data_IF_546892735358
#
_entry.id   IF_546892735358
#
_cell.length_a   1.000
_cell.length_b   1.000
_cell.length_c   1.000
_cell.angle_alpha   90.00
_cell.angle_beta   90.00
_cell.angle_gamma   90.00
#
_symmetry.space_group_name_H-M   'P 1'
#
loop_
_entity.id
_entity.type
_entity.pdbx_description
1 polymer ?
#
# COMPACT_ATOMS: atom_id res chain seq x y z
N UNK A 1 -3.07 -29.88 21.75
CA UNK A 1 -3.07 -30.13 20.50
C UNK A 1 -3.04 -28.60 20.38
N UNK A 2 -1.82 -28.37 19.07
CA UNK A 2 -1.59 -27.15 18.97
C UNK A 2 -2.96 -26.54 18.16
N UNK A 3 -3.48 -25.77 18.45
CA UNK A 3 -5.11 -24.89 17.54
C UNK A 3 -4.27 -24.29 16.74
N UNK A 4 -4.23 -24.67 15.28
CA UNK A 4 -3.88 -24.06 13.86
C UNK A 4 -4.74 -22.68 13.82
N UNK A 5 -5.80 -22.57 14.83
CA UNK A 5 -6.79 -21.16 14.66
C UNK A 5 -6.00 -19.78 15.13
N UNK A 6 -5.10 -20.03 15.88
CA UNK A 6 -4.66 -18.55 16.26
C UNK A 6 -3.42 -17.69 15.64
N UNK A 7 -3.20 -18.47 14.14
CA UNK A 7 -2.35 -18.03 13.57
C UNK A 7 -2.87 -16.97 12.20
N UNK A 8 -4.43 -17.43 12.41
CA UNK A 8 -5.56 -16.88 11.08
C UNK A 8 -6.16 -16.02 11.40
N UNK A 9 -6.17 -15.94 12.48
CA UNK A 9 -7.00 -14.37 13.50
C UNK A 9 -5.79 -13.20 13.45
N UNK A 10 -4.69 -13.35 13.01
CA UNK A 10 -3.79 -12.58 13.19
C UNK A 10 -3.53 -11.93 11.46
N UNK A 11 -3.70 -12.85 10.53
CA UNK A 11 -3.40 -12.54 9.20
C UNK A 11 -4.37 -11.33 8.69
N UNK A 12 -5.87 -11.49 8.68
CA UNK A 12 -6.35 -10.93 8.53
C UNK A 12 -7.72 -9.46 9.56
N UNK A 13 -6.71 -9.40 10.51
CA UNK A 13 -7.26 -8.39 11.02
C UNK A 13 -6.95 -6.63 11.46
N UNK A 14 -8.21 -6.05 10.79
CA UNK A 14 -8.16 -4.78 10.99
C UNK A 14 -7.44 -3.92 11.20
N UNK A 15 -7.34 -3.89 12.83
CA UNK A 15 -6.46 -3.47 13.05
C UNK A 15 -4.98 -3.09 12.86
N UNK A 16 -4.54 -4.50 12.47
CA UNK A 16 -3.26 -4.38 11.97
C UNK A 16 -2.93 -4.11 10.50
N UNK A 17 -4.14 -4.30 9.87
CA UNK A 17 -4.30 -3.64 8.68
C UNK A 17 -4.14 -2.15 8.55
N UNK A 18 -4.72 -1.40 9.52
CA UNK A 18 -4.85 -0.20 9.95
C UNK A 18 -3.60 0.52 10.21
N UNK A 19 -2.63 -0.15 10.87
CA UNK A 19 -1.86 0.39 11.46
C UNK A 19 -0.25 0.44 10.63
N UNK A 20 -0.50 -0.53 9.46
CA UNK A 20 0.78 -1.06 8.50
C UNK A 20 0.47 0.40 7.68
N UNK A 21 -1.17 0.50 7.19
CA UNK A 21 -1.22 1.62 6.40
C UNK A 21 -1.07 2.80 6.53
N UNK A 22 -1.17 3.41 8.37
CA UNK A 22 -1.07 4.30 8.70
C UNK A 22 0.73 4.97 8.93
N UNK A 23 1.09 3.71 9.05
CA UNK A 23 3.21 3.86 8.92
C UNK A 23 3.51 3.82 7.35
N UNK A 24 2.64 3.50 6.34
CA UNK A 24 3.30 3.27 4.99
C UNK A 24 3.20 4.65 4.60
N UNK A 25 2.06 5.65 4.80
CA UNK A 25 1.85 6.93 4.72
C UNK A 25 3.02 7.86 5.77
N UNK A 26 3.81 7.57 6.82
CA UNK A 26 5.08 7.90 6.95
C UNK A 26 6.09 7.76 6.23
N UNK A 27 5.87 6.86 4.85
CA UNK A 27 7.30 6.55 4.25
C UNK A 27 8.05 5.40 4.47
N UNK A 28 7.48 4.95 5.18
CA UNK A 28 8.16 3.53 5.44
C UNK A 28 8.22 2.93 3.97
N UNK A 29 8.96 1.68 4.24
CA UNK A 29 9.47 1.44 3.10
C UNK A 29 9.02 -0.40 3.12
N UNK A 30 8.85 -0.39 4.08
CA UNK A 30 8.48 -1.91 4.91
C UNK A 30 6.89 -2.22 5.04
N UNK A 31 6.42 -1.20 5.25
CA UNK A 31 5.25 -0.67 5.34
C UNK A 31 4.27 -0.64 4.27
N UNK A 32 4.96 0.52 3.02
CA UNK A 32 4.61 0.41 2.20
C UNK A 32 3.94 -0.79 1.30
N UNK A 33 5.20 -1.50 1.35
CA UNK A 33 5.22 -3.03 1.12
C UNK A 33 4.27 -4.06 1.55
N UNK A 34 4.22 -4.19 3.12
CA UNK A 34 3.15 -4.35 3.71
C UNK A 34 1.61 -3.72 3.40
N UNK A 35 1.58 -2.80 2.91
CA UNK A 35 0.21 -1.99 3.32
C UNK A 35 0.01 -2.53 1.36
N UNK A 36 0.84 -2.99 0.67
CA UNK A 36 0.72 -3.20 -1.11
C UNK A 36 -0.02 -4.81 -0.93
N UNK A 37 0.83 -5.74 0.40
CA UNK A 37 0.30 -7.35 0.46
C UNK A 37 -0.97 -6.91 1.11
N UNK A 38 -1.74 -6.52 1.99
CA UNK A 38 -2.84 -6.07 2.27
C UNK A 38 -4.21 -5.70 1.61
N UNK A 39 -3.31 -4.87 0.50
CA UNK A 39 -4.74 -4.75 -0.21
C UNK A 39 -4.46 -5.99 -1.18
N UNK A 40 -3.65 -6.00 -1.81
CA UNK A 40 -3.65 -7.47 -2.65
C UNK A 40 -4.53 -8.51 -2.14
N UNK A 41 -4.19 -9.03 -1.06
CA UNK A 41 -4.87 -10.25 -0.71
C UNK A 41 -6.00 -10.21 0.52
N UNK A 42 -6.50 -8.65 0.54
CA UNK A 42 -7.63 -8.55 1.06
C UNK A 42 -7.43 -8.45 3.10
N UNK A 43 -6.32 -8.67 3.15
CA UNK A 43 -5.90 -8.93 4.92
C UNK A 43 -6.49 -7.88 5.68
N UNK A 44 -7.67 -7.96 6.69
CA UNK A 44 -8.21 -6.83 7.11
C UNK A 44 -8.88 -5.94 6.68
N UNK A 45 -8.62 -5.63 5.24
CA UNK A 45 -9.09 -4.93 4.54
C UNK A 45 -10.14 -5.55 3.43
N UNK A 46 -10.70 -4.46 2.58
CA UNK A 46 -11.32 -5.39 1.01
C UNK A 46 -10.41 -5.21 0.55
N UNK A 47 -10.08 -6.66 -0.52
CA UNK A 47 -9.18 -6.25 -1.41
C UNK A 47 -9.19 -5.08 -2.57
N UNK A 48 -7.86 -4.57 -2.76
CA UNK A 48 -8.42 -3.40 -3.97
C UNK A 48 -6.43 -3.66 -4.48
N UNK A 49 -6.87 -4.08 -5.63
CA UNK A 49 -5.35 -3.84 -6.48
C UNK A 49 -5.28 -2.73 -6.92
N UNK A 50 -5.88 -1.68 -7.31
CA UNK A 50 -5.28 0.17 -7.49
C UNK A 50 -4.46 0.28 -6.03
N UNK A 51 -5.21 -0.05 -5.12
CA UNK A 51 -4.33 0.77 -3.62
C UNK A 51 -3.13 -0.22 -3.78
N UNK A 52 -3.02 -1.33 -3.65
CA UNK A 52 -2.08 -2.43 -3.66
C UNK A 52 -1.12 -1.80 -4.55
N UNK A 53 -1.39 -1.53 -6.20
CA UNK A 53 -0.32 -1.28 -6.55
C UNK A 53 0.77 0.15 -6.58
N UNK A 54 -0.45 0.97 -6.13
CA UNK A 54 0.01 2.37 -5.54
C UNK A 54 0.98 2.39 -4.47
N UNK A 55 0.67 1.12 -3.29
CA UNK A 55 1.58 1.52 -2.46
C UNK A 55 3.20 0.71 -3.00
N UNK A 56 3.01 -0.22 -3.41
CA UNK A 56 3.98 -1.08 -4.10
C UNK A 56 4.79 0.16 -5.31
N UNK A 57 4.40 0.88 -6.07
CA UNK A 57 4.95 1.48 -6.65
C UNK A 57 5.80 2.67 -5.56
N UNK A 58 4.90 2.83 -4.52
CA UNK A 58 5.76 3.47 -3.87
C UNK A 58 7.41 3.24 -2.55
N UNK A 59 6.87 2.21 -2.47
CA UNK A 59 8.24 0.63 -2.03
C UNK A 59 9.17 0.94 -3.42
N UNK A 60 8.48 0.31 -4.49
CA UNK A 60 9.96 0.54 -5.73
C UNK A 60 10.36 1.61 -5.91
N UNK A 61 9.77 2.58 -5.92
CA UNK A 61 10.55 4.41 -6.03
C UNK A 61 11.72 4.53 -4.57
N UNK A 62 11.43 3.69 -3.52
CA UNK A 62 12.72 3.43 -2.55
C UNK A 62 13.91 2.36 -3.08
N UNK A 63 13.62 1.47 -4.06
CA UNK A 63 14.39 0.57 -4.05
C UNK A 63 13.99 -0.50 -3.58
N UNK A 64 12.80 -1.12 -3.24
CA UNK A 64 12.09 -2.19 -3.01
C UNK A 64 12.12 -3.41 -3.96
N UNK A 65 12.62 -4.29 -4.33
CA UNK A 65 13.29 -5.22 -5.24
C UNK A 65 11.61 -6.05 -5.39
N UNK A 66 11.41 -6.32 -4.00
CA UNK A 66 10.42 -7.10 -3.62
C UNK A 66 8.90 -7.14 -4.41
N UNK A 67 8.79 -5.38 -3.64
CA UNK A 67 7.89 -4.74 -4.07
C UNK A 67 7.67 -4.63 -5.28
N UNK A 68 8.66 -4.59 -6.27
CA UNK A 68 8.65 -4.55 -7.74
C UNK A 68 8.34 -5.84 -8.34
N UNK A 69 8.19 -6.76 -7.80
CA UNK A 69 8.06 -8.27 -8.23
C UNK A 69 6.80 -8.28 -7.75
N UNK A 70 6.29 -8.22 -6.72
CA UNK A 70 4.61 -8.06 -5.90
C UNK A 70 4.26 -6.92 -6.88
N UNK A 71 4.04 -6.03 -7.53
CA UNK A 71 3.17 -4.86 -8.17
C UNK A 71 3.30 -5.37 -9.73
N UNK A 72 4.10 -6.19 -10.07
CA UNK A 72 4.07 -6.82 -11.20
C UNK A 72 2.94 -8.24 -11.50
N UNK A 73 3.31 -8.60 -9.92
CA UNK A 73 1.87 -9.72 -9.69
C UNK A 73 0.57 -8.69 -9.43
N UNK A 74 0.27 -8.23 -9.06
CA UNK A 74 -0.45 -7.26 -9.14
C UNK A 74 -1.59 -6.97 -10.40
N UNK A 75 -0.32 -6.03 -10.83
CA UNK A 75 -0.64 -5.28 -12.24
C UNK A 75 -1.12 -6.69 -13.77
N UNK A 76 -0.59 -7.99 -13.02
CA UNK A 76 -1.07 -8.87 -14.18
C UNK A 76 -2.39 -9.44 -14.03
N UNK A 77 -2.82 -8.88 -12.74
CA UNK A 77 -4.41 -9.18 -12.34
C UNK A 77 -5.40 -7.96 -12.38
N UNK A 78 -5.00 -7.38 -12.77
CA UNK A 78 -5.84 -5.64 -13.30
C UNK A 78 -6.45 -5.90 -14.50
N UNK A 79 -7.79 -5.22 -14.13
CA UNK A 79 -8.08 -4.94 -15.80
C UNK A 79 -7.17 -3.24 -15.93
N UNK A 80 -7.44 -2.97 -16.95
CA UNK A 80 -7.32 -1.61 -17.89
C UNK A 80 -7.95 -0.69 -17.22
N UNK A 81 -8.96 -0.35 -16.63
CA UNK A 81 -9.58 0.64 -15.95
C UNK A 81 -9.02 0.71 -14.61
N UNK A 82 -8.52 -0.32 -13.89
CA UNK A 82 -8.32 -0.70 -12.41
C UNK A 82 -6.74 0.02 -12.66
N UNK A 83 -6.15 -0.45 -13.79
CA UNK A 83 -4.69 -0.11 -14.14
C UNK A 83 -4.49 1.23 -14.73
N UNK A 84 -5.30 2.00 -15.55
CA UNK A 84 -5.23 3.37 -15.69
C UNK A 84 -5.41 4.17 -14.40
N UNK A 85 -6.22 3.71 -13.23
CA UNK A 85 -6.41 4.28 -11.89
C UNK A 85 -5.55 4.49 -10.81
N UNK A 86 -4.95 3.22 -11.01
CA UNK A 86 -3.89 3.15 -10.00
C UNK A 86 -2.66 4.25 -10.71
N UNK A 87 -1.87 4.12 -12.09
CA UNK A 87 -1.13 5.12 -12.78
C UNK A 87 -1.86 6.21 -12.91
N UNK A 88 -2.81 6.83 -12.33
CA UNK A 88 -3.08 7.77 -11.96
C UNK A 88 -3.52 8.28 -10.31
N UNK A 89 -3.75 7.36 -9.78
CA UNK A 89 -3.22 7.92 -8.11
C UNK A 89 -1.65 7.98 -7.81
N UNK A 90 -0.71 7.18 -8.58
CA UNK A 90 0.49 6.94 -8.18
C UNK A 90 0.77 8.76 -8.54
N UNK A 91 0.47 8.93 -9.66
CA UNK A 91 1.01 10.57 -10.36
C UNK A 91 0.62 11.98 -9.92
N UNK A 92 -0.93 11.71 -9.35
CA UNK A 92 -1.29 12.49 -8.71
C UNK A 92 -0.82 12.17 -7.16
N UNK A 93 -0.14 11.67 -6.20
CA UNK A 93 0.32 11.46 -5.42
C UNK A 93 1.83 12.30 -5.31
N UNK A 94 2.41 12.04 -6.31
CA UNK A 94 3.46 12.54 -7.05
C UNK A 94 4.13 14.26 -6.79
N UNK A 95 2.20 14.19 -7.67
CA UNK A 95 2.54 15.73 -7.91
C UNK A 95 1.82 16.37 -6.89
N UNK A 96 1.39 15.86 -5.36
CA UNK A 96 1.44 16.42 -3.93
C UNK A 96 2.48 16.88 -3.52
N UNK A 97 3.48 16.04 -3.88
CA UNK A 97 4.54 15.66 -3.06
C UNK A 97 5.97 16.62 -3.73
N UNK A 98 5.41 17.14 -4.82
CA UNK A 98 6.29 17.79 -5.81
C UNK A 98 5.93 18.85 -5.68
N UNK A 99 5.21 20.16 -5.45
CA UNK A 99 4.39 21.06 -4.97
C UNK A 99 5.42 21.57 -3.64
N UNK A 100 6.30 22.54 -4.21
CA UNK A 100 6.80 23.36 -3.04
C UNK A 100 5.56 24.37 -2.53
N UNK A 101 4.91 24.40 -1.62
CA UNK A 101 4.24 25.22 -1.31
C UNK A 101 3.22 24.54 -0.69
N UNK A 102 2.73 24.03 0.83
CA UNK A 102 1.82 24.22 1.93
C UNK A 102 2.60 24.37 2.86
N UNK A 103 3.14 25.92 3.12
CA UNK A 103 4.14 26.12 4.79
C UNK A 103 2.37 26.65 5.43
N UNK A 104 2.15 25.89 6.72
CA UNK A 104 2.32 26.54 8.06
C UNK A 104 0.68 26.37 8.34
N UNK A 105 0.24 26.24 8.92
CA UNK A 105 -0.28 26.18 10.41
C UNK A 105 0.49 25.80 11.64
N UNK A 106 1.04 26.58 12.32
CA UNK A 106 1.49 26.82 13.50
C UNK A 106 1.16 26.17 14.42
N UNK A 107 1.71 25.21 15.30
CA UNK A 107 1.39 24.91 16.82
C UNK A 107 0.76 25.80 17.52
N UNK A 108 -0.22 26.20 17.99
CA UNK A 108 -0.34 26.75 18.97
C UNK A 108 -0.53 25.83 20.55
#
# INVERSE_FOLDING_TARGET
>A
MANLSGLNLLRNDPVVAARLIAEAERGDVDAQYAAGLIYAEGRGVEPDPVQAYYWLTRAVEQGDADAEILRRFVAAGMSEDEFRQARRLVELAKSAESAPGGDARTHH
#
